data_IF_190836413495
#
_entry.id   IF_190836413495
#
_cell.length_a   1.000
_cell.length_b   1.000
_cell.length_c   1.000
_cell.angle_alpha   90.00
_cell.angle_beta   90.00
_cell.angle_gamma   90.00
#
_symmetry.space_group_name_H-M   'P 1'
#
loop_
_entity.id
_entity.type
_entity.pdbx_description
1 polymer ?
#
# COMPACT_ATOMS: atom_id res chain seq x y z
N UNK A 1 2.09 -58.15 1.45
CA UNK A 1 1.78 -57.18 2.32
C UNK A 1 2.96 -56.39 2.89
N UNK A 2 3.14 -54.86 2.75
CA UNK A 2 4.28 -54.04 2.82
C UNK A 2 3.61 -52.47 3.18
N UNK A 3 3.39 -52.73 4.71
CA UNK A 3 2.82 -51.75 5.73
C UNK A 3 4.02 -50.15 5.34
N UNK A 4 3.75 -49.62 4.45
CA UNK A 4 4.12 -48.36 4.44
C UNK A 4 4.16 -47.67 5.95
N UNK A 5 4.79 -47.07 6.31
CA UNK A 5 4.45 -46.40 8.30
C UNK A 5 4.57 -44.76 7.52
N UNK A 6 3.61 -44.24 7.38
CA UNK A 6 3.69 -42.76 7.58
C UNK A 6 4.07 -41.83 8.54
N UNK A 7 5.23 -41.78 8.36
CA UNK A 7 6.52 -41.18 9.37
C UNK A 7 5.63 -39.65 9.53
N UNK A 8 4.56 -39.21 10.93
CA UNK A 8 3.77 -38.24 11.08
C UNK A 8 5.01 -37.26 11.81
N UNK A 9 5.21 -36.71 10.66
CA UNK A 9 6.49 -35.23 11.11
C UNK A 9 5.45 -34.61 12.01
N UNK A 10 5.93 -34.32 13.56
CA UNK A 10 5.22 -33.75 14.84
C UNK A 10 5.91 -32.09 14.10
N UNK A 11 5.20 -32.25 13.41
CA UNK A 11 5.21 -30.24 12.96
C UNK A 11 3.79 -29.75 14.19
N UNK A 12 4.86 -29.33 14.93
CA UNK A 12 4.57 -28.43 16.22
C UNK A 12 3.70 -27.08 15.59
N UNK A 13 2.37 -27.24 15.55
CA UNK A 13 1.40 -26.26 15.23
C UNK A 13 1.74 -24.64 14.94
N UNK A 14 2.29 -23.93 14.33
CA UNK A 14 2.56 -22.85 14.68
C UNK A 14 1.33 -22.04 14.52
N UNK A 15 0.80 -21.46 15.45
CA UNK A 15 0.15 -20.93 15.74
C UNK A 15 0.26 -18.69 16.13
N UNK A 16 -0.68 -17.97 14.57
CA UNK A 16 0.22 -16.95 14.69
C UNK A 16 -1.14 -16.17 15.01
N UNK A 17 -1.04 -15.16 15.80
CA UNK A 17 -1.73 -14.06 16.25
C UNK A 17 -1.35 -12.84 15.07
N UNK A 18 -2.53 -12.52 14.39
CA UNK A 18 -2.30 -11.46 13.29
C UNK A 18 -3.32 -9.93 13.57
N UNK A 19 -2.25 -9.14 13.69
CA UNK A 19 -2.47 -8.03 14.63
C UNK A 19 -2.92 -6.88 13.40
N UNK A 20 -4.03 -6.19 12.88
CA UNK A 20 -3.43 -5.53 12.00
C UNK A 20 -5.21 -4.41 12.28
N UNK A 21 -4.54 -2.86 12.63
CA UNK A 21 -5.75 -2.15 12.22
C UNK A 21 -6.63 -2.52 11.10
N UNK A 22 -6.26 -2.45 10.05
CA UNK A 22 -6.94 -2.32 8.79
C UNK A 22 -6.62 -3.65 8.20
N UNK A 23 -7.96 -4.58 8.44
CA UNK A 23 -7.79 -5.77 8.20
C UNK A 23 -9.05 -6.35 6.87
N UNK A 24 -9.12 -7.05 6.13
CA UNK A 24 -10.35 -6.96 4.87
C UNK A 24 -11.33 -7.42 5.98
N UNK A 25 -12.69 -7.11 5.39
CA UNK A 25 -12.98 -6.67 3.92
C UNK A 25 -13.02 -5.15 3.88
N UNK A 26 -11.87 -4.36 4.50
CA UNK A 26 -11.97 -2.72 4.42
C UNK A 26 -11.41 -2.49 3.19
N UNK A 27 -12.02 -1.70 2.76
CA UNK A 27 -11.58 -1.19 1.18
C UNK A 27 -10.36 -0.33 0.84
N UNK A 28 -9.14 -0.15 1.76
CA UNK A 28 -7.82 0.50 1.47
C UNK A 28 -6.82 -0.09 1.31
N UNK A 29 -5.78 0.63 0.48
CA UNK A 29 -4.48 0.46 -0.16
C UNK A 29 -3.74 -0.82 0.44
N UNK A 30 -3.89 -0.70 2.05
CA UNK A 30 -3.16 -1.36 2.92
C UNK A 30 -3.51 -2.77 3.30
N UNK A 31 -4.65 -2.97 2.77
CA UNK A 31 -5.60 -4.46 3.18
C UNK A 31 -5.38 -5.00 2.27
N UNK A 32 -5.00 -4.54 1.06
CA UNK A 32 -4.04 -5.64 0.14
C UNK A 32 -3.22 -6.08 0.56
N UNK A 33 -1.82 -6.09 0.92
CA UNK A 33 -0.56 -6.50 1.16
C UNK A 33 -1.22 -7.05 2.83
N UNK A 34 -1.72 -6.69 3.44
CA UNK A 34 -2.38 -7.65 4.55
C UNK A 34 -3.18 -8.43 4.43
N UNK A 35 -3.62 -8.91 3.11
CA UNK A 35 -4.29 -9.97 2.53
C UNK A 35 -3.40 -10.89 1.82
N UNK A 36 -2.21 -10.60 1.24
CA UNK A 36 -1.22 -11.41 0.79
C UNK A 36 -0.50 -11.70 2.07
N UNK A 37 -0.12 -11.51 3.04
CA UNK A 37 0.56 -11.75 4.22
C UNK A 37 -0.29 -12.69 4.73
N UNK A 38 -1.36 -12.63 4.68
CA UNK A 38 -3.01 -13.40 5.79
C UNK A 38 -2.39 -14.49 5.08
N UNK A 39 -3.05 -14.32 3.31
CA UNK A 39 -2.91 -15.53 2.70
C UNK A 39 -1.36 -16.42 2.75
N UNK A 40 -0.19 -16.04 2.69
CA UNK A 40 1.32 -16.21 2.21
C UNK A 40 1.36 -17.29 3.81
N UNK A 41 1.10 -16.63 5.04
CA UNK A 41 0.62 -17.62 6.24
C UNK A 41 -0.13 -18.39 6.46
N UNK A 42 -1.23 -18.82 5.64
CA UNK A 42 -2.07 -19.59 5.70
C UNK A 42 -1.40 -20.87 5.00
N UNK A 43 -0.42 -20.70 3.66
CA UNK A 43 -0.19 -21.56 2.39
C UNK A 43 1.20 -22.26 3.46
N UNK A 44 2.09 -21.40 4.68
CA UNK A 44 3.00 -21.53 5.40
C UNK A 44 2.69 -22.58 6.41
N UNK A 45 1.06 -23.29 6.47
CA UNK A 45 0.82 -23.84 7.56
C UNK A 45 0.22 -23.05 8.74
N UNK A 46 0.03 -21.63 8.86
CA UNK A 46 -0.14 -20.77 10.31
C UNK A 46 -1.07 -21.28 10.60
N UNK A 47 -1.90 -21.61 11.80
CA UNK A 47 -3.41 -21.43 12.06
C UNK A 47 -3.38 -19.58 12.83
N UNK A 48 -3.92 -18.93 12.08
CA UNK A 48 -4.57 -17.73 12.23
C UNK A 48 -5.41 -17.23 13.01
N UNK A 49 -5.18 -16.26 14.10
CA UNK A 49 -5.65 -15.78 15.25
C UNK A 49 -6.06 -13.79 14.75
N UNK A 50 -6.73 -13.34 14.40
CA UNK A 50 -6.91 -12.03 13.58
C UNK A 50 -7.97 -10.98 15.04
N UNK A 51 -6.90 -10.12 15.40
CA UNK A 51 -7.50 -8.80 15.92
C UNK A 51 -6.81 -7.63 14.89
N UNK A 52 -8.48 -6.82 14.84
CA UNK A 52 -8.58 -5.42 14.18
C UNK A 52 -9.48 -4.53 14.04
N UNK A 53 -9.30 -4.05 13.64
CA UNK A 53 -10.15 -2.95 13.84
C UNK A 53 -11.97 -2.74 13.14
N UNK A 54 -13.36 -2.54 13.99
CA UNK A 54 -14.48 -2.77 13.53
C UNK A 54 -15.23 -1.80 12.53
N UNK A 55 -14.74 -1.15 11.48
CA UNK A 55 -15.53 -0.19 10.13
C UNK A 55 -16.73 -0.35 10.13
N UNK A 56 -17.07 0.83 9.71
CA UNK A 56 -18.60 0.85 9.15
C UNK A 56 -18.79 0.32 7.73
N UNK A 57 -19.92 -0.11 7.42
CA UNK A 57 -20.03 -0.69 6.48
C UNK A 57 -19.58 -0.29 4.99
N UNK A 58 -19.90 1.27 4.84
CA UNK A 58 -19.21 2.06 3.88
C UNK A 58 -17.97 1.92 3.56
N UNK A 59 -17.70 1.43 4.35
CA UNK A 59 -15.67 1.17 4.35
C UNK A 59 -15.08 0.01 3.69
N UNK A 60 -16.53 -1.66 4.11
CA UNK A 60 -15.69 -2.64 4.25
C UNK A 60 -16.55 -3.09 2.82
N UNK A 61 -17.35 -2.50 2.43
CA UNK A 61 -18.44 -2.90 1.13
C UNK A 61 -19.27 -3.89 1.44
N UNK A 62 -19.24 -5.02 0.35
CA UNK A 62 -20.71 -6.21 0.49
C UNK A 62 -19.92 -7.53 0.83
N UNK A 63 -18.76 -7.22 0.63
CA UNK A 63 -17.74 -8.32 0.01
C UNK A 63 -17.24 -9.38 1.74
N UNK A 64 -18.57 -10.39 1.33
CA UNK A 64 -17.90 -11.52 2.71
C UNK A 64 -16.58 -12.19 2.32
N UNK A 65 -16.10 -11.88 2.91
CA UNK A 65 -13.89 -12.88 2.21
C UNK A 65 -14.58 -13.88 3.02
N UNK A 66 -14.72 -15.17 2.53
CA UNK A 66 -14.38 -16.52 2.80
C UNK A 66 -12.75 -16.91 3.28
N UNK A 67 -12.24 -16.30 4.09
CA UNK A 67 -10.89 -16.53 4.54
C UNK A 67 -10.67 -17.20 6.06
N UNK A 68 -10.00 -18.41 5.64
CA UNK A 68 -9.77 -19.41 6.83
C UNK A 68 -9.21 -19.19 7.97
N UNK A 69 -10.30 -18.15 8.51
CA UNK A 69 -9.53 -17.20 9.87
C UNK A 69 -10.57 -18.57 11.00
N UNK A 70 -9.47 -18.81 11.92
CA UNK A 70 -9.67 -19.90 13.24
C UNK A 70 -10.45 -19.13 14.52
N UNK A 71 -9.69 -17.73 14.15
CA UNK A 71 -10.68 -16.86 15.40
C UNK A 71 -10.41 -15.20 14.70
N UNK A 72 -11.51 -14.58 14.60
CA UNK A 72 -11.82 -13.42 14.51
C UNK A 72 -12.39 -12.47 15.92
N UNK A 73 -11.54 -11.20 15.83
CA UNK A 73 -12.05 -9.75 16.93
C UNK A 73 -11.97 -8.76 16.62
N UNK A 74 -13.34 -8.08 15.90
CA UNK A 74 -13.62 -6.95 15.55
C UNK A 74 -13.20 -5.81 16.84
N UNK A 75 -12.19 -5.09 17.14
CA UNK A 75 -12.73 -4.00 18.26
C UNK A 75 -13.59 -3.09 17.51
N UNK A 76 -14.32 -3.12 18.45
CA UNK A 76 -14.98 -1.38 18.34
C UNK A 76 -14.10 0.03 18.18
N UNK A 77 -14.31 0.66 17.28
CA UNK A 77 -13.82 2.06 17.02
C UNK A 77 -14.28 2.94 17.82
N UNK A 78 -14.26 3.21 19.19
CA UNK A 78 -13.99 4.18 19.82
C UNK A 78 -13.36 5.88 19.15
N UNK A 79 -13.73 6.33 18.31
CA UNK A 79 -12.65 7.40 18.06
C UNK A 79 -13.16 8.61 17.47
N UNK A 80 -12.51 9.89 17.18
CA UNK A 80 -13.22 10.75 17.08
C UNK A 80 -13.37 10.51 15.34
N UNK A 81 -12.27 9.78 14.61
CA UNK A 81 -12.54 9.71 13.23
C UNK A 81 -14.37 8.87 12.99
N UNK A 82 -14.25 8.10 13.78
CA UNK A 82 -15.88 8.56 13.58
C UNK A 82 -17.12 9.16 13.28
N UNK A 83 -16.78 10.03 14.35
CA UNK A 83 -17.56 11.12 14.51
C UNK A 83 -17.06 12.17 13.25
N UNK A 84 -15.89 12.12 13.19
CA UNK A 84 -15.58 13.12 11.30
C UNK A 84 -15.48 12.25 10.43
N UNK A 85 -15.45 10.92 10.18
CA UNK A 85 -15.62 10.42 8.91
C UNK A 85 -16.81 10.80 8.14
N UNK A 86 -18.03 11.18 8.69
CA UNK A 86 -18.90 11.66 8.18
C UNK A 86 -18.51 13.01 7.99
N UNK A 87 -17.99 13.88 8.27
CA UNK A 87 -17.94 15.39 8.17
C UNK A 87 -16.98 15.29 7.30
N UNK A 88 -15.84 14.73 7.50
CA UNK A 88 -14.38 14.91 6.61
C UNK A 88 -15.32 14.30 4.93
N UNK A 89 -16.17 13.34 4.88
CA UNK A 89 -16.48 13.13 3.26
C UNK A 89 -17.64 13.94 2.89
N UNK A 90 -18.05 14.77 3.79
CA UNK A 90 -19.02 15.71 3.41
C UNK A 90 -18.48 16.89 2.94
N UNK A 91 -17.06 17.04 3.53
CA UNK A 91 -16.50 18.61 3.41
C UNK A 91 -15.88 18.37 1.97
N UNK A 92 -14.89 17.52 2.24
CA UNK A 92 -14.05 17.09 0.53
C UNK A 92 -15.63 17.67 -0.43
N UNK A 93 -16.58 17.82 -0.53
CA UNK A 93 -17.49 18.07 -1.93
C UNK A 93 -17.53 19.26 -1.61
N UNK A 94 -17.53 20.19 -0.46
CA UNK A 94 -18.32 21.66 -0.64
C UNK A 94 -17.22 22.41 -0.62
N UNK A 95 -16.80 23.85 -1.12
CA UNK A 95 -16.53 24.50 -1.72
C UNK A 95 -16.33 25.78 -0.48
N UNK A 96 -17.01 25.90 0.83
CA UNK A 96 -17.31 26.41 2.03
C UNK A 96 -17.03 26.12 2.63
N UNK A 97 -16.16 27.26 3.72
CA UNK A 97 -15.25 27.96 4.83
C UNK A 97 -13.89 27.38 5.18
N UNK A 98 -13.09 28.25 3.90
CA UNK A 98 -11.26 28.28 4.60
C UNK A 98 -11.29 28.62 6.12
N UNK A 99 -11.56 28.87 6.79
CA UNK A 99 -11.21 29.33 7.89
C UNK A 99 -11.33 28.09 8.98
N UNK A 100 -12.58 27.20 8.65
CA UNK A 100 -12.58 26.00 8.84
C UNK A 100 -11.85 24.57 8.80
N UNK A 101 -11.19 24.96 7.23
CA UNK A 101 -9.90 23.89 6.82
C UNK A 101 -8.72 24.31 7.67
N UNK A 102 -8.71 25.30 7.82
CA UNK A 102 -7.18 25.71 8.97
C UNK A 102 -7.36 25.30 10.01
N UNK A 103 -8.25 25.43 10.50
CA UNK A 103 -8.78 24.74 12.24
C UNK A 103 -8.77 23.24 12.37
N UNK A 104 -9.12 22.49 11.25
CA UNK A 104 -9.25 21.44 10.67
C UNK A 104 -7.82 20.48 10.82
N UNK A 105 -7.25 21.25 9.38
CA UNK A 105 -6.32 20.48 9.54
C UNK A 105 -5.08 20.75 10.38
N UNK A 106 -4.79 21.99 11.26
CA UNK A 106 -4.46 22.23 12.65
C UNK A 106 -4.37 20.79 13.75
N UNK A 107 -5.78 20.52 13.99
CA UNK A 107 -6.22 19.26 14.32
C UNK A 107 -5.57 18.10 14.27
N UNK A 108 -5.89 18.02 12.87
CA UNK A 108 -5.31 16.80 12.28
C UNK A 108 -3.93 16.57 12.44
N UNK A 109 -3.46 17.54 12.28
CA UNK A 109 -1.49 17.74 12.85
C UNK A 109 -1.48 17.80 13.38
N UNK A 110 -1.91 17.54 14.67
CA UNK A 110 -1.82 17.86 16.42
C UNK A 110 -2.47 16.27 16.42
N UNK A 111 -3.37 15.80 15.92
CA UNK A 111 -3.77 14.13 16.21
C UNK A 111 -2.65 13.32 15.45
N UNK A 112 -1.76 13.70 14.29
CA UNK A 112 -0.81 12.77 13.91
C UNK A 112 0.99 12.56 14.79
N UNK A 113 0.83 13.81 15.63
CA UNK A 113 1.85 13.72 16.64
C UNK A 113 1.75 13.00 17.76
N UNK A 114 3.25 12.44 18.06
CA UNK A 114 3.63 11.72 19.58
C UNK A 114 3.36 12.54 20.65
N UNK A 115 2.76 12.25 21.68
CA UNK A 115 2.06 10.60 21.92
C UNK A 115 0.51 10.89 20.95
N UNK A 116 0.11 12.07 21.04
CA UNK A 116 -1.21 11.99 20.42
C UNK A 116 -1.48 11.19 19.17
N UNK A 117 -1.12 11.19 18.84
CA UNK A 117 -1.75 10.11 17.57
C UNK A 117 -1.75 8.05 18.23
N UNK A 118 -0.87 8.30 19.57
CA UNK A 118 -1.05 6.87 20.52
C UNK A 118 -2.39 6.80 21.14
N UNK A 119 -2.61 8.37 21.15
CA UNK A 119 -3.90 8.88 22.28
C UNK A 119 -5.44 8.79 21.39
N UNK A 120 -5.36 9.36 20.29
CA UNK A 120 -6.23 10.10 19.50
C UNK A 120 -6.27 9.19 18.44
N UNK A 121 -5.43 9.21 17.69
CA UNK A 121 -4.94 8.51 16.09
C UNK A 121 -5.66 7.64 15.89
N UNK A 122 -5.25 6.96 14.66
CA UNK A 122 -5.76 5.02 13.83
C UNK A 122 -5.50 4.51 15.51
N UNK A 123 -6.53 3.89 15.67
CA UNK A 123 -6.38 2.97 17.03
C UNK A 123 -7.04 3.87 18.50
N UNK A 124 -5.91 4.45 18.63
CA UNK A 124 -5.87 5.01 19.76
C UNK A 124 -6.08 4.31 21.14
N UNK A 125 -6.03 5.08 22.09
CA UNK A 125 -5.77 4.15 23.47
C UNK A 125 -6.67 3.14 24.24
N UNK A 126 -7.72 3.21 23.11
CA UNK A 126 -9.13 2.45 23.73
C UNK A 126 -8.69 1.03 22.90
N UNK A 127 -8.34 1.24 21.72
CA UNK A 127 -7.85 0.19 20.47
C UNK A 127 -6.72 -0.49 20.70
N UNK A 128 -6.16 0.35 21.72
CA UNK A 128 -4.83 -0.23 22.27
C UNK A 128 -4.89 -1.53 23.05
N UNK A 129 -5.68 -0.65 24.44
CA UNK A 129 -5.83 -1.73 25.38
C UNK A 129 -6.65 -2.66 25.17
N UNK A 130 -7.52 -2.98 24.68
CA UNK A 130 -8.96 -3.58 24.43
C UNK A 130 -7.90 -4.88 23.31
N UNK A 131 -7.44 -4.52 22.43
CA UNK A 131 -6.44 -5.19 21.76
C UNK A 131 -5.56 -6.34 22.46
N UNK A 132 -4.73 -5.25 22.84
CA UNK A 132 -3.44 -6.09 24.21
C UNK A 132 -4.06 -6.86 25.27
N UNK A 133 -5.58 -6.85 25.93
CA UNK A 133 -6.18 -7.92 26.84
C UNK A 133 -6.70 -8.57 26.29
N UNK A 134 -7.28 -8.71 25.08
CA UNK A 134 -7.49 -9.72 23.97
C UNK A 134 -6.81 -10.41 23.55
N UNK A 135 -5.36 -9.76 22.91
CA UNK A 135 -4.54 -10.44 22.91
C UNK A 135 -3.43 -11.58 23.84
N UNK A 136 -3.36 -11.07 25.28
CA UNK A 136 -3.08 -11.92 26.07
C UNK A 136 -3.68 -12.71 26.59
N UNK A 137 -5.66 -12.91 26.66
CA UNK A 137 -5.96 -14.06 26.95
C UNK A 137 -5.95 -14.94 25.62
N UNK A 138 -6.07 -14.79 24.67
CA UNK A 138 -5.75 -15.32 23.15
C UNK A 138 -4.45 -16.29 23.50
N UNK A 139 -3.13 -15.37 23.55
CA UNK A 139 -1.91 -15.97 23.71
C UNK A 139 -1.52 -17.39 24.26
N UNK A 140 -2.46 -17.18 25.65
CA UNK A 140 -2.47 -18.48 26.66
C UNK A 140 -3.08 -19.77 26.21
N UNK A 141 -5.09 -18.90 25.81
CA UNK A 141 -5.52 -20.22 25.44
C UNK A 141 -5.42 -20.83 24.22
N UNK A 142 -5.08 -20.07 23.50
CA UNK A 142 -4.69 -20.87 21.80
C UNK A 142 -2.94 -21.30 21.86
N UNK A 143 -2.17 -21.06 23.02
CA UNK A 143 -1.07 -21.44 22.76
C UNK A 143 -0.18 -20.95 21.30
N UNK A 144 -0.22 -19.28 21.37
CA UNK A 144 0.11 -18.31 19.81
C UNK A 144 1.45 -18.33 20.29
N UNK A 145 2.71 -18.92 19.57
CA UNK A 145 3.97 -18.90 19.20
C UNK A 145 4.44 -17.71 18.36
N UNK A 146 3.42 -16.89 17.25
CA UNK A 146 3.83 -15.98 16.26
C UNK A 146 2.87 -14.96 16.51
N UNK A 147 3.49 -14.06 16.31
CA UNK A 147 3.16 -12.46 16.33
C UNK A 147 3.68 -11.67 14.78
N UNK A 148 2.49 -11.18 14.17
CA UNK A 148 2.60 -10.59 12.96
C UNK A 148 1.58 -8.83 13.53
N UNK A 149 2.81 -7.60 12.68
CA UNK A 149 2.12 -6.51 12.77
C UNK A 149 2.21 -5.72 11.61
N UNK A 150 1.57 -4.90 11.48
CA UNK A 150 1.54 -3.89 10.24
C UNK A 150 1.28 -2.83 10.38
N UNK A 151 2.34 -1.62 10.27
CA UNK A 151 2.56 -0.39 10.04
C UNK A 151 1.57 -0.08 8.71
N UNK A 152 1.05 1.31 8.60
CA UNK A 152 0.22 1.75 9.49
C UNK A 152 -0.93 1.50 10.08
N UNK A 153 -1.72 1.75 11.11
CA UNK A 153 -1.06 3.02 12.64
C UNK A 153 0.24 1.75 13.06
N UNK A 154 0.52 2.57 14.07
CA UNK A 154 1.72 2.43 14.85
C UNK A 154 1.51 1.53 15.99
N UNK A 155 -0.13 2.03 16.35
CA UNK A 155 -0.03 1.02 17.64
C UNK A 155 -0.09 -0.44 17.72
N UNK A 156 -0.23 -0.72 15.87
CA UNK A 156 -0.51 -2.15 16.43
C UNK A 156 1.24 -2.49 16.24
N UNK A 157 1.93 -1.93 15.94
CA UNK A 157 3.37 -2.41 16.53
C UNK A 157 3.69 -2.08 18.20
N UNK A 158 2.95 -1.30 18.42
CA UNK A 158 2.98 -0.63 20.35
C UNK A 158 2.64 -1.58 21.04
N UNK A 159 1.46 -2.05 20.49
CA UNK A 159 0.48 -3.29 21.21
C UNK A 159 1.47 -4.47 21.19
N UNK A 160 2.65 -5.23 19.91
CA UNK A 160 2.99 -6.34 19.88
C UNK A 160 4.27 -6.01 20.85
N UNK A 161 5.03 -4.62 20.93
CA UNK A 161 5.84 -4.28 21.87
C UNK A 161 5.99 -4.58 23.19
N UNK A 162 4.43 -4.38 23.81
CA UNK A 162 3.77 -4.58 24.91
C UNK A 162 3.88 -6.03 25.11
N UNK A 163 3.17 -7.00 24.39
CA UNK A 163 3.27 -8.62 24.49
C UNK A 163 4.88 -9.32 24.46
N UNK A 164 5.56 -8.77 23.34
CA UNK A 164 6.68 -9.16 23.43
C UNK A 164 7.30 -8.78 24.98
N UNK A 165 6.99 -7.78 25.72
CA UNK A 165 7.83 -7.77 27.17
C UNK A 165 6.86 -8.60 28.22
N UNK A 166 5.62 -8.79 27.79
CA UNK A 166 4.75 -9.67 28.31
C UNK A 166 5.25 -11.50 28.12
N UNK A 167 5.55 -11.64 27.15
CA UNK A 167 5.62 -12.53 26.69
C UNK A 167 6.93 -13.18 25.55
N UNK A 168 8.12 -12.67 26.47
CA UNK A 168 9.43 -13.10 25.50
C UNK A 168 9.43 -13.98 24.20
N UNK A 169 9.00 -15.14 24.73
CA UNK A 169 9.08 -16.06 23.38
C UNK A 169 8.35 -16.04 21.94
N UNK A 170 7.51 -14.93 21.79
CA UNK A 170 6.59 -14.73 21.69
C UNK A 170 7.73 -14.46 19.94
N UNK A 171 7.52 -14.97 18.88
CA UNK A 171 8.09 -14.42 17.82
C UNK A 171 7.48 -13.20 17.07
N UNK A 172 8.05 -12.22 16.47
CA UNK A 172 7.19 -11.21 16.26
C UNK A 172 8.02 -10.37 14.99
N UNK A 173 7.03 -10.32 13.97
CA UNK A 173 7.46 -10.09 12.54
C UNK A 173 6.82 -8.64 12.29
N UNK A 174 7.45 -7.09 12.01
CA UNK A 174 6.78 -6.45 12.45
C UNK A 174 7.41 -5.95 10.51
N UNK A 175 5.94 -5.55 10.16
CA UNK A 175 5.61 -5.22 8.67
C UNK A 175 5.82 -3.94 8.29
N UNK A 176 6.84 -2.60 7.84
CA UNK A 176 7.29 -1.36 7.74
C UNK A 176 7.02 -1.08 6.70
N UNK A 177 5.22 -0.62 5.95
CA UNK A 177 5.03 0.18 3.97
C UNK A 177 5.19 1.35 4.12
N UNK A 178 5.52 2.17 5.00
CA UNK A 178 5.92 3.42 5.62
C UNK A 178 6.88 3.41 6.43
N UNK A 179 7.82 4.84 6.15
CA UNK A 179 8.66 4.85 7.76
C UNK A 179 7.73 5.54 8.66
N UNK A 180 8.25 4.86 9.72
CA UNK A 180 7.13 5.26 11.22
C UNK A 180 7.34 6.97 11.56
N UNK A 181 8.72 7.50 11.22
CA UNK A 181 9.62 8.81 10.95
C UNK A 181 9.39 9.22 10.07
N UNK A 182 8.24 9.88 9.62
CA UNK A 182 7.88 11.03 8.43
C UNK A 182 9.14 12.36 8.96
N UNK A 183 9.93 12.65 8.18
CA UNK A 183 10.83 13.55 7.92
C UNK A 183 10.34 14.83 7.72
N UNK A 184 9.51 14.58 6.93
CA UNK A 184 8.41 15.47 6.22
C UNK A 184 8.42 16.84 7.05
N UNK A 185 7.91 16.62 8.21
CA UNK A 185 7.10 17.57 9.14
C UNK A 185 8.57 17.78 9.90
N UNK A 186 9.72 18.84 9.60
CA UNK A 186 10.96 18.78 10.73
C UNK A 186 10.19 19.91 12.13
N UNK A 187 9.19 20.11 12.26
CA UNK A 187 8.95 21.20 13.09
C UNK A 187 8.58 19.82 14.30
N UNK A 188 8.70 18.68 14.14
CA UNK A 188 8.59 17.57 15.33
C UNK A 188 10.05 17.68 16.64
N UNK A 189 9.42 18.50 17.17
CA UNK A 189 10.03 18.59 18.13
C UNK A 189 10.67 16.83 18.96
N UNK A 190 10.09 15.97 18.53
CA UNK A 190 9.48 14.79 18.48
C UNK A 190 10.19 13.87 17.72
N UNK A 191 10.52 14.17 16.61
CA UNK A 191 11.80 13.52 15.76
C UNK A 191 12.96 12.79 16.79
N UNK A 192 13.66 13.18 17.66
CA UNK A 192 14.70 12.61 18.38
C UNK A 192 13.72 11.51 19.48
N UNK A 193 12.50 11.70 20.17
CA UNK A 193 12.10 10.72 20.88
C UNK A 193 11.21 10.04 19.83
N UNK A 194 10.85 10.22 18.86
CA UNK A 194 10.48 8.86 17.92
C UNK A 194 11.10 7.95 17.38
N UNK A 195 12.27 8.31 17.19
CA UNK A 195 13.33 7.47 16.69
C UNK A 195 13.84 6.57 17.88
N UNK A 196 13.92 7.63 18.90
CA UNK A 196 14.45 6.93 20.41
C UNK A 196 13.44 5.38 20.68
N UNK A 197 11.71 5.61 20.75
CA UNK A 197 11.05 4.88 20.17
C UNK A 197 10.84 4.09 19.96
N UNK A 198 11.37 4.01 18.07
CA UNK A 198 11.34 2.97 17.18
C UNK A 198 12.57 2.23 17.56
N UNK A 199 13.39 2.57 18.11
CA UNK A 199 15.13 2.04 17.97
C UNK A 199 14.57 1.21 19.30
N UNK A 200 13.80 0.99 19.92
CA UNK A 200 13.30 0.24 21.57
C UNK A 200 12.33 -0.51 20.82
N UNK A 201 11.28 -0.03 20.38
CA UNK A 201 10.35 -1.00 19.79
C UNK A 201 11.19 -1.92 18.73
N UNK A 202 11.95 -1.49 17.60
CA UNK A 202 12.53 -2.52 16.75
C UNK A 202 13.58 -3.50 17.16
N UNK A 203 13.91 -3.21 17.99
CA UNK A 203 15.16 -4.14 19.14
C UNK A 203 14.53 -5.17 19.81
N UNK A 204 12.95 -5.24 19.62
CA UNK A 204 12.16 -6.51 20.15
C UNK A 204 11.53 -6.85 19.21
N UNK A 205 11.44 -6.82 17.92
CA UNK A 205 11.32 -7.25 17.15
C UNK A 205 12.22 -8.64 16.60
N UNK A 206 12.07 -9.59 16.33
CA UNK A 206 12.94 -10.90 15.73
C UNK A 206 12.79 -10.89 14.34
N UNK A 207 12.13 -10.23 13.49
CA UNK A 207 12.04 -10.10 12.04
C UNK A 207 11.54 -8.51 11.37
N UNK A 208 12.12 -8.06 10.84
CA UNK A 208 11.19 -6.64 9.97
C UNK A 208 11.61 -6.95 8.55
N UNK A 209 10.29 -6.61 8.07
CA UNK A 209 9.87 -6.32 6.96
C UNK A 209 9.60 -5.05 6.35
N UNK A 210 9.60 -4.96 5.19
CA UNK A 210 9.43 -3.40 4.25
C UNK A 210 9.47 -3.68 3.15
N UNK A 211 8.69 -2.57 2.38
CA UNK A 211 8.37 -2.18 1.21
C UNK A 211 9.19 -2.44 0.44
N UNK A 212 10.47 -1.50 0.63
CA UNK A 212 11.76 -1.13 -0.38
C UNK A 212 12.85 -1.19 0.01
N UNK A 213 14.06 -1.03 -0.57
CA UNK A 213 15.62 -0.66 -0.49
C UNK A 213 15.38 0.25 0.31
N UNK A 214 15.14 1.83 -0.04
CA UNK A 214 14.91 3.13 0.84
C UNK A 214 14.33 3.08 2.36
N UNK A 215 13.17 2.46 2.33
CA UNK A 215 13.21 2.40 3.78
C UNK A 215 13.93 1.40 4.49
N UNK A 216 14.53 0.40 3.86
CA UNK A 216 15.14 -0.84 4.71
C UNK A 216 16.36 -0.07 5.51
N UNK A 217 17.09 0.69 4.63
CA UNK A 217 18.48 1.79 4.82
C UNK A 217 18.08 2.67 6.31
N UNK A 218 17.12 2.81 5.82
CA UNK A 218 16.25 3.99 7.61
C UNK A 218 16.15 2.65 8.72
N UNK A 219 15.63 1.78 8.22
CA UNK A 219 15.45 1.04 9.15
C UNK A 219 16.31 0.25 10.14
N UNK A 220 17.55 -0.44 9.05
CA UNK A 220 19.01 -0.55 9.29
C UNK A 220 19.51 0.21 10.87
N UNK A 221 19.46 1.08 10.46
CA UNK A 221 19.85 2.15 11.29
C UNK A 221 19.66 1.40 12.81
N UNK A 222 18.37 0.78 12.76
CA UNK A 222 18.05 0.33 14.63
C UNK A 222 17.51 -1.05 14.26
N UNK A 223 17.48 -1.66 13.42
CA UNK A 223 17.25 -3.55 13.32
C UNK A 223 18.09 -4.06 12.42
N UNK A 224 19.03 -5.00 12.54
CA UNK A 224 19.98 -5.83 11.76
C UNK A 224 19.20 -7.22 10.79
N UNK A 225 17.97 -7.32 10.90
CA UNK A 225 17.03 -8.76 9.80
C UNK A 225 16.30 -8.07 9.41
N UNK A 226 16.59 -7.13 8.95
CA UNK A 226 15.55 -6.29 7.70
C UNK A 226 15.39 -7.48 6.41
N UNK A 227 14.16 -7.17 5.89
CA UNK A 227 13.68 -8.05 4.63
C UNK A 227 12.88 -7.44 3.84
N UNK A 228 12.80 -7.38 2.61
CA UNK A 228 11.85 -6.72 1.59
C UNK A 228 11.48 -7.47 0.79
N UNK A 229 9.93 -6.70 1.28
CA UNK A 229 8.82 -7.27 0.23
C UNK A 229 7.95 -6.35 -0.03
N UNK A 230 8.29 -5.70 -1.82
CA UNK A 230 7.76 -4.81 -2.24
C UNK A 230 5.95 -4.88 -2.67
N UNK A 231 6.21 -6.21 -3.16
CA UNK A 231 4.53 -6.35 -3.07
C UNK A 231 4.45 -8.49 -3.91
N UNK A 232 3.22 -8.20 -4.67
CA UNK A 232 3.06 -9.74 -5.31
C UNK A 232 1.99 -9.58 -6.35
N UNK A 233 2.38 -10.49 -7.43
CA UNK A 233 1.53 -10.25 -8.41
C UNK A 233 1.54 -11.69 -8.39
N UNK A 234 -0.10 -11.80 -9.02
CA UNK A 234 -1.09 -13.26 -9.00
C UNK A 234 -0.64 -13.89 -9.98
N UNK A 235 0.30 -14.95 -9.35
CA UNK A 235 0.59 -16.39 -10.96
C UNK A 235 -0.59 -16.51 -11.46
N UNK A 236 -2.07 -16.68 -11.13
CA UNK A 236 -3.34 -16.79 -12.10
C UNK A 236 -3.17 -16.35 -12.93
N UNK A 237 -3.64 -16.87 -14.49
CA UNK A 237 -3.29 -16.50 -15.48
C UNK A 237 -5.13 -15.85 -15.88
N UNK A 238 -4.96 -14.34 -15.00
CA UNK A 238 -6.53 -13.51 -15.16
C UNK A 238 -6.55 -13.07 -16.55
N UNK A 239 -7.77 -13.77 -17.12
CA UNK A 239 -8.60 -13.62 -17.63
C UNK A 239 -8.37 -11.86 -18.29
N UNK A 240 -7.72 -12.01 -19.12
CA UNK A 240 -7.82 -10.29 -19.83
C UNK A 240 -8.71 -10.11 -20.30
N UNK A 241 -9.77 -8.58 -20.37
CA UNK A 241 -10.52 -8.01 -21.48
C UNK A 241 -9.73 -7.94 -22.52
N UNK A 242 -10.33 -8.54 -23.43
CA UNK A 242 -9.41 -8.79 -24.36
C UNK A 242 -9.78 -6.74 -25.46
N UNK A 243 -10.38 -6.11 -24.55
CA UNK A 243 -11.08 -5.09 -24.70
C UNK A 243 -10.54 -3.77 -24.29
N UNK A 244 -10.03 -2.96 -25.21
CA UNK A 244 -9.10 -2.14 -24.95
C UNK A 244 -10.10 -1.11 -25.16
N UNK A 245 -10.03 0.09 -24.28
CA UNK A 245 -11.13 1.09 -24.34
C UNK A 245 -10.72 1.48 -25.73
N UNK A 246 -12.00 2.11 -26.54
CA UNK A 246 -12.01 2.56 -27.76
C UNK A 246 -11.27 4.54 -27.62
N UNK A 247 -10.83 4.91 -26.34
CA UNK A 247 -10.22 6.16 -26.45
C UNK A 247 -8.73 5.62 -25.62
N UNK A 248 -8.16 6.90 -26.18
CA UNK A 248 -6.08 6.47 -25.75
C UNK A 248 -6.64 6.76 -23.94
N UNK A 249 -6.75 6.36 -23.26
CA UNK A 249 -7.30 6.06 -22.04
C UNK A 249 -6.01 6.66 -20.92
N UNK A 250 -5.89 7.64 -20.19
CA UNK A 250 -5.16 7.32 -19.08
C UNK A 250 -5.82 7.66 -17.80
N UNK A 251 -5.42 6.58 -17.21
CA UNK A 251 -6.23 6.50 -15.55
C UNK A 251 -5.42 6.52 -14.58
N UNK A 252 -6.22 6.76 -13.38
CA UNK A 252 -5.69 7.26 -12.13
C UNK A 252 -6.18 6.35 -11.69
N UNK A 253 -6.12 5.25 -10.56
CA UNK A 253 -6.67 5.14 -8.77
C UNK A 253 -6.05 5.40 -7.85
N UNK A 254 -6.71 5.92 -6.97
CA UNK A 254 -5.95 6.21 -5.54
C UNK A 254 -6.63 7.70 -5.35
N UNK A 255 -5.57 8.14 -3.89
CA UNK A 255 -5.32 9.02 -3.49
C UNK A 255 -4.32 10.09 -4.02
N UNK A 256 -4.43 11.52 -4.50
CA UNK A 256 -4.01 12.39 -4.61
C UNK A 256 -2.97 12.93 -3.30
N UNK A 257 -1.76 13.81 -3.45
CA UNK A 257 -1.36 14.32 -2.63
C UNK A 257 -1.07 14.97 -3.18
N UNK A 258 -1.38 16.36 -2.93
CA UNK A 258 -1.85 18.00 -4.08
C UNK A 258 -0.02 18.42 -3.60
N UNK A 259 0.27 18.44 -2.70
CA UNK A 259 1.31 19.36 -2.40
C UNK A 259 2.86 18.40 -2.85
N UNK A 260 2.77 17.57 -3.45
CA UNK A 260 3.66 16.31 -3.46
C UNK A 260 3.78 16.17 -5.48
N UNK A 261 2.26 15.58 -5.45
CA UNK A 261 1.87 14.79 -7.18
C UNK A 261 1.14 16.38 -7.38
N UNK A 262 1.69 16.53 -9.03
CA UNK A 262 1.81 17.37 -9.99
C UNK A 262 1.50 16.23 -11.52
N UNK A 263 0.14 16.66 -12.07
CA UNK A 263 -0.31 15.70 -13.56
C UNK A 263 -0.08 17.11 -14.37
N UNK A 264 0.39 18.48 -13.94
CA UNK A 264 0.18 19.53 -15.08
C UNK A 264 1.58 18.91 -16.15
N UNK A 265 2.96 18.52 -15.77
CA UNK A 265 3.61 18.45 -16.67
C UNK A 265 3.14 17.25 -17.88
N UNK A 266 2.21 16.25 -17.36
CA UNK A 266 2.14 15.16 -18.45
C UNK A 266 0.91 15.82 -19.20
N UNK A 267 -0.29 17.02 -18.56
CA UNK A 267 -1.04 17.43 -19.50
C UNK A 267 -0.38 18.77 -20.43
N UNK A 268 1.14 19.25 -20.17
CA UNK A 268 1.82 20.04 -20.87
C UNK A 268 2.43 19.50 -22.50
N UNK A 269 2.81 18.21 -21.89
CA UNK A 269 2.84 17.59 -22.98
C UNK A 269 1.98 17.05 -23.81
N UNK A 270 1.44 16.44 -23.66
CA UNK A 270 0.06 15.98 -24.25
C UNK A 270 -0.36 17.21 -25.48
N UNK A 271 -0.96 18.52 -24.84
CA UNK A 271 -1.05 19.26 -25.42
C UNK A 271 -0.27 19.81 -26.52
N UNK A 272 1.19 19.54 -26.05
CA UNK A 272 2.54 19.92 -27.46
C UNK A 272 2.02 18.70 -28.48
N UNK A 273 1.86 17.16 -27.77
CA UNK A 273 1.74 16.56 -29.03
C UNK A 273 0.18 16.72 -30.00
N UNK A 274 -1.01 17.36 -29.21
CA UNK A 274 -2.00 17.76 -30.07
C UNK A 274 -1.58 18.95 -30.86
N UNK A 275 -0.93 19.85 -30.41
CA UNK A 275 -0.70 20.96 -31.54
C UNK A 275 0.56 20.70 -32.29
N UNK A 276 0.90 19.51 -32.24
CA UNK A 276 1.65 19.17 -33.21
C UNK A 276 1.02 17.94 -34.28
N UNK A 277 -0.41 17.57 -34.20
CA UNK A 277 -0.94 16.48 -35.06
C UNK A 277 -0.56 15.27 -34.63
N UNK A 278 0.08 15.20 -33.60
CA UNK A 278 0.75 13.64 -33.02
C UNK A 278 -0.96 13.03 -32.59
N UNK A 279 -1.37 13.56 -31.86
CA UNK A 279 -1.87 13.05 -31.20
C UNK A 279 -3.46 14.01 -31.10
N UNK A 280 -4.51 13.07 -31.81
CA UNK A 280 -5.71 13.40 -31.87
C UNK A 280 -6.48 13.61 -30.45
N UNK A 281 -6.68 14.81 -30.16
CA UNK A 281 -7.34 15.43 -29.04
C UNK A 281 -9.03 14.48 -28.49
N UNK A 282 -9.29 14.62 -29.60
CA UNK A 282 -10.78 13.27 -29.61
C UNK A 282 -10.59 12.11 -28.47
N UNK A 283 -9.39 11.48 -29.20
CA UNK A 283 -9.16 10.06 -28.72
C UNK A 283 -8.67 10.08 -27.33
N UNK A 284 -8.46 10.81 -26.48
CA UNK A 284 -8.04 11.06 -25.07
C UNK A 284 -9.45 10.79 -24.06
N UNK A 285 -9.21 9.94 -23.07
CA UNK A 285 -10.16 9.97 -21.83
C UNK A 285 -9.26 10.07 -20.89
N UNK A 286 -9.41 11.40 -19.78
CA UNK A 286 -9.02 10.91 -18.83
C UNK A 286 -9.81 10.08 -17.70
N UNK A 287 -9.57 8.96 -17.06
CA UNK A 287 -9.87 8.28 -15.79
C UNK A 287 -9.37 8.79 -14.43
N UNK A 288 -9.86 8.60 -13.31
CA UNK A 288 -9.55 9.10 -11.79
C UNK A 288 -10.74 8.67 -11.34
N UNK A 289 -9.87 7.74 -10.05
CA UNK A 289 -11.31 7.27 -8.91
C UNK A 289 -10.10 7.49 -7.90
N UNK A 290 -10.77 8.18 -6.78
CA UNK A 290 -9.99 8.59 -5.12
C UNK A 290 -10.25 9.51 -4.75
N UNK A 291 -9.63 9.73 -3.65
CA UNK A 291 -9.65 10.66 -2.50
C UNK A 291 -9.18 12.27 -3.22
N UNK A 292 -10.05 12.87 -3.27
CA UNK A 292 -9.54 14.66 -3.83
C UNK A 292 -9.84 14.67 -5.69
N UNK A 293 -10.94 14.18 -6.15
CA UNK A 293 -11.01 14.56 -7.31
C UNK A 293 -11.25 15.74 -8.05
N UNK A 294 -11.66 16.64 -7.21
CA UNK A 294 -11.23 18.34 -7.69
C UNK A 294 -9.85 18.81 -7.79
N UNK A 295 -9.25 17.94 -6.92
CA UNK A 295 -7.44 18.42 -7.61
C UNK A 295 -6.92 17.91 -8.85
N UNK A 296 -7.79 16.64 -9.32
CA UNK A 296 -7.85 16.01 -10.83
C UNK A 296 -8.26 16.93 -11.54
N UNK A 297 -9.35 17.13 -11.35
CA UNK A 297 -10.25 18.05 -12.35
C UNK A 297 -10.14 19.63 -12.38
N UNK A 298 -9.38 20.15 -11.49
CA UNK A 298 -8.77 21.09 -11.74
C UNK A 298 -7.42 21.06 -12.68
N UNK A 299 -6.57 19.86 -12.40
CA UNK A 299 -5.40 20.33 -14.15
C UNK A 299 -6.30 19.49 -15.71
N UNK A 300 -7.40 19.42 -15.37
CA UNK A 300 -8.07 18.83 -16.93
C UNK A 300 -9.27 20.10 -17.78
N UNK A 301 -9.54 20.66 -16.57
CA UNK A 301 -11.05 21.32 -16.84
C UNK A 301 -9.98 22.28 -17.45
N UNK A 302 -8.98 23.01 -17.10
CA UNK A 302 -8.82 24.17 -18.44
C UNK A 302 -8.64 23.68 -20.30
N UNK A 303 -8.14 22.75 -20.32
CA UNK A 303 -7.87 21.80 -21.53
C UNK A 303 -8.37 21.23 -21.98
N UNK A 304 -9.38 20.27 -21.40
CA UNK A 304 -10.26 18.96 -21.97
C UNK A 304 -11.91 19.37 -21.72
N UNK A 305 -12.86 18.91 -22.33
CA UNK A 305 -13.92 18.74 -22.33
C UNK A 305 -14.47 17.82 -21.28
N UNK A 306 -16.06 17.88 -20.34
CA UNK A 306 -16.11 17.00 -19.85
C UNK A 306 -16.67 15.57 -20.28
N UNK A 307 -16.75 15.56 -21.28
CA UNK A 307 -16.89 14.34 -22.02
C UNK A 307 -15.53 13.35 -21.73
N UNK A 308 -14.30 13.77 -21.97
CA UNK A 308 -13.37 13.33 -21.82
C UNK A 308 -12.39 13.10 -20.52
N UNK A 309 -13.37 13.79 -19.16
CA UNK A 309 -13.25 13.31 -18.51
C UNK A 309 -13.93 12.68 -17.36
N UNK A 310 -13.69 11.34 -16.82
CA UNK A 310 -14.45 10.58 -16.23
C UNK A 310 -13.94 10.52 -14.67
N UNK A 311 -14.57 11.38 -13.72
CA UNK A 311 -14.33 11.02 -12.49
C UNK A 311 -14.68 10.70 -11.69
N UNK A 312 -14.37 9.49 -10.54
CA UNK A 312 -15.32 9.22 -9.86
C UNK A 312 -14.45 9.42 -8.25
N UNK A 313 -15.12 9.58 -7.21
CA UNK A 313 -14.81 9.65 -5.76
C UNK A 313 -14.52 8.92 -5.33
N UNK A 314 -15.35 7.71 -5.29
CA UNK A 314 -15.13 5.83 -5.05
C UNK A 314 -15.97 5.20 -6.36
N UNK A 315 -15.04 4.01 -6.13
CA UNK A 315 -15.63 3.06 -6.77
C UNK A 315 -15.44 1.68 -5.86
N UNK A 316 -15.94 0.53 -5.79
CA UNK A 316 -15.37 -0.61 -5.54
C UNK A 316 -14.14 -1.31 -6.29
N UNK A 317 -14.10 -2.21 -5.66
CA UNK A 317 -12.72 -2.99 -6.20
C UNK A 317 -12.76 -2.87 -7.21
N UNK A 318 -13.50 -4.24 -7.57
CA UNK A 318 -13.94 -4.69 -8.66
C UNK A 318 -14.00 -3.48 -9.95
N UNK A 319 -14.85 -2.70 -9.99
CA UNK A 319 -14.95 -2.02 -10.59
C UNK A 319 -13.73 -0.57 -11.30
N UNK A 320 -12.94 -0.80 -10.11
CA UNK A 320 -11.70 0.28 -9.97
C UNK A 320 -10.62 -0.63 -10.57
N UNK A 321 -10.63 -2.01 -10.50
CA UNK A 321 -9.51 -2.86 -11.61
C UNK A 321 -10.24 -3.05 -13.04
N UNK A 322 -11.38 -2.93 -13.01
CA UNK A 322 -11.92 -3.27 -14.58
C UNK A 322 -11.30 -1.77 -15.38
N UNK A 323 -11.37 -0.76 -15.09
CA UNK A 323 -10.74 0.44 -15.13
C UNK A 323 -9.49 0.42 -15.46
N UNK A 324 -8.72 -0.03 -14.62
CA UNK A 324 -7.09 -0.07 -14.45
C UNK A 324 -6.80 -1.29 -16.03
N UNK A 325 -7.46 -2.09 -16.05
CA UNK A 325 -7.28 -3.24 -16.74
C UNK A 325 -8.00 -2.76 -18.41
N UNK A 326 -9.18 -1.78 -18.64
CA UNK A 326 -9.16 -1.01 -19.75
C UNK A 326 -8.72 -0.25 -20.03
N UNK A 327 -7.21 0.74 -18.95
CA UNK A 327 -6.69 1.83 -19.60
C UNK A 327 -5.40 1.41 -20.36
N UNK A 328 -5.56 2.07 -21.64
CA UNK A 328 -4.70 2.27 -22.37
C UNK A 328 -3.14 2.71 -22.17
N UNK A 329 -3.05 4.12 -20.62
CA UNK A 329 -2.01 4.01 -19.85
C UNK A 329 -2.49 3.84 -18.29
N UNK A 330 -1.46 2.86 -17.41
CA UNK A 330 -2.03 3.89 -16.17
C UNK A 330 -1.11 4.46 -15.67
N UNK A 331 -1.41 5.23 -14.61
CA UNK A 331 -0.64 6.67 -14.13
C UNK A 331 -0.60 6.14 -12.55
N UNK A 332 0.52 6.68 -12.19
CA UNK A 332 1.64 6.23 -10.95
C UNK A 332 2.48 8.06 -10.90
N UNK A 333 1.54 8.52 -9.93
CA UNK A 333 2.44 9.57 -9.77
C UNK A 333 2.71 9.69 -7.95
N UNK A 334 3.83 9.95 -8.10
CA UNK A 334 5.33 9.57 -7.33
C UNK A 334 6.01 11.31 -6.63
N UNK A 335 6.74 10.78 -5.66
CA UNK A 335 7.58 11.95 -5.64
C UNK A 335 8.98 11.32 -4.81
N UNK A 336 9.95 11.98 -4.84
CA UNK A 336 11.22 11.60 -4.22
C UNK A 336 12.07 12.93 -3.73
N UNK A 337 12.79 12.67 -2.49
CA UNK A 337 13.57 14.03 -1.99
C UNK A 337 15.04 13.35 -1.53
N UNK A 338 16.06 13.78 -1.30
CA UNK A 338 17.15 13.75 -0.72
C UNK A 338 17.06 12.90 0.55
N UNK A 339 15.81 13.08 1.11
CA UNK A 339 15.57 12.74 2.49
C UNK A 339 14.77 11.68 2.48
N UNK A 340 13.67 11.47 1.50
CA UNK A 340 12.78 10.84 1.71
C UNK A 340 12.94 9.73 -0.07
N UNK A 341 13.04 8.62 0.19
CA UNK A 341 13.82 7.44 -0.86
C UNK A 341 13.08 6.63 -0.28
N UNK A 342 13.03 5.94 -1.52
CA UNK A 342 12.26 4.29 -1.84
C UNK A 342 10.43 4.25 -1.50
N UNK A 343 9.84 5.15 -1.90
CA UNK A 343 8.33 5.31 -1.95
C UNK A 343 7.70 4.18 -3.14
N UNK A 344 7.56 2.68 -2.78
CA UNK A 344 6.96 1.99 -3.59
C UNK A 344 6.03 2.08 -2.97
N UNK A 345 4.95 2.63 -4.15
CA UNK A 345 3.33 2.39 -3.95
C UNK A 345 2.95 0.85 -4.48
N UNK A 346 1.88 0.31 -4.05
CA UNK A 346 1.21 -0.48 -4.19
C UNK A 346 0.28 -0.70 -5.43
N UNK A 347 -0.19 0.69 -5.78
CA UNK A 347 -0.59 0.88 -7.26
C UNK A 347 0.29 0.52 -8.51
N UNK A 348 1.85 0.49 -8.03
CA UNK A 348 2.68 0.48 -8.96
C UNK A 348 2.34 -1.57 -9.49
N UNK A 349 2.43 -2.22 -8.59
CA UNK A 349 2.20 -3.94 -8.49
C UNK A 349 0.90 -4.16 -8.65
N UNK A 350 -0.07 -3.09 -8.33
CA UNK A 350 -1.67 -3.28 -8.93
C UNK A 350 -1.64 -3.29 -10.69
N UNK A 351 -1.02 -2.46 -11.10
CA UNK A 351 -1.16 -1.55 -12.27
C UNK A 351 -0.26 -2.22 -12.97
N UNK A 352 0.59 -2.77 -12.75
CA UNK A 352 2.06 -4.17 -13.59
C UNK A 352 1.03 -5.59 -13.71
N UNK A 353 0.29 -5.83 -12.89
CA UNK A 353 -0.43 -6.79 -12.96
C UNK A 353 -1.90 -6.98 -13.83
N UNK A 354 -2.44 -5.51 -14.21
CA UNK A 354 -3.25 -5.62 -15.14
C UNK A 354 -2.38 -6.22 -16.64
N UNK A 355 -0.89 -5.78 -16.87
CA UNK A 355 -0.47 -6.10 -18.31
C UNK A 355 -0.39 -4.87 -19.01
N UNK A 356 -0.87 -3.78 -18.83
CA UNK A 356 -1.45 -2.51 -19.53
C UNK A 356 0.70 -1.53 -19.29
N UNK A 357 0.25 -0.82 -20.19
CA UNK A 357 1.67 0.22 -20.01
C UNK A 357 1.45 0.84 -18.75
N UNK A 358 2.39 1.03 -17.78
CA UNK A 358 2.68 1.91 -17.01
C UNK A 358 3.90 3.31 -17.18
N UNK A 359 2.89 4.48 -16.99
CA UNK A 359 3.91 6.24 -16.51
C UNK A 359 3.88 6.08 -15.46
N UNK A 360 5.02 6.16 -14.81
CA UNK A 360 5.52 6.64 -13.48
C UNK A 360 5.66 8.12 -13.86
N UNK A 361 5.60 9.11 -13.00
CA UNK A 361 5.84 10.76 -12.92
C UNK A 361 6.56 10.96 -11.38
N UNK A 362 7.70 11.45 -11.80
CA UNK A 362 8.40 11.46 -10.27
C UNK A 362 8.36 12.84 -10.30
N UNK A 363 7.87 13.84 -9.21
CA UNK A 363 8.17 14.74 -8.39
C UNK A 363 9.58 14.83 -7.45
N UNK A 364 10.81 15.36 -8.12
CA UNK A 364 12.33 15.10 -7.34
C UNK A 364 12.72 14.29 -8.14
N UNK A 365 13.50 13.30 -7.61
CA UNK A 365 14.68 12.16 -8.07
C UNK A 365 14.55 11.18 -8.42
N UNK A 366 14.52 11.04 -9.63
CA UNK A 366 14.59 9.26 -10.01
C UNK A 366 15.34 8.28 -9.18
N UNK A 367 14.59 7.16 -8.28
CA UNK A 367 14.66 6.54 -7.85
C UNK A 367 15.48 5.22 -8.45
N UNK A 368 16.65 4.31 -8.47
CA UNK A 368 16.92 3.56 -8.76
C UNK A 368 16.43 2.15 -8.98
N UNK A 369 15.48 1.95 -7.94
CA UNK A 369 14.45 0.84 -7.41
C UNK A 369 13.30 0.92 -7.85
N UNK A 370 12.70 1.70 -8.77
CA UNK A 370 11.84 2.10 -9.38
C UNK A 370 11.66 1.34 -10.73
N UNK A 371 13.15 2.34 -11.37
CA UNK A 371 13.76 2.05 -12.11
C UNK A 371 13.80 0.77 -12.72
N UNK A 372 14.52 -0.17 -11.33
CA UNK A 372 14.69 -1.63 -11.85
C UNK A 372 13.85 -2.45 -12.05
N UNK A 373 12.49 -2.04 -10.97
CA UNK A 373 11.41 -2.63 -11.16
C UNK A 373 10.60 -2.31 -12.50
N UNK A 374 10.40 -1.23 -13.20
CA UNK A 374 9.94 -1.54 -14.77
C UNK A 374 10.89 -1.73 -15.80
N UNK A 375 12.48 -1.97 -15.76
CA UNK A 375 13.04 -2.41 -16.63
C UNK A 375 12.84 -3.56 -17.04
N UNK A 376 11.86 -4.52 -16.06
CA UNK A 376 11.82 -5.95 -16.21
C UNK A 376 10.56 -5.90 -17.18
N UNK A 377 9.72 -4.47 -17.20
CA UNK A 377 8.23 -4.61 -17.89
C UNK A 377 8.94 -4.29 -19.66
N UNK A 378 9.48 -3.84 -19.78
CA UNK A 378 9.73 -3.78 -21.34
C UNK A 378 9.65 -2.31 -21.27
N UNK A 379 8.79 -1.57 -20.56
CA UNK A 379 8.38 -0.08 -20.48
C UNK A 379 8.91 0.90 -19.88
N UNK A 380 9.77 1.77 -20.86
CA UNK A 380 10.43 2.66 -19.82
C UNK A 380 9.40 4.14 -19.50
N UNK A 381 8.18 3.59 -19.03
CA UNK A 381 7.54 5.01 -18.98
C UNK A 381 7.91 5.53 -17.36
N UNK A 382 9.75 5.96 -17.16
CA UNK A 382 9.71 6.61 -15.80
C UNK A 382 10.27 7.90 -15.93
N UNK A 383 9.94 8.69 -15.92
CA UNK A 383 10.31 10.33 -15.77
C UNK A 383 9.89 11.25 -15.07
N UNK A 384 10.86 12.03 -14.82
CA UNK A 384 11.20 12.92 -14.20
C UNK A 384 9.99 14.12 -15.09
N UNK A 385 9.19 15.33 -13.47
CA UNK A 385 8.25 16.08 -14.07
C UNK A 385 8.62 16.99 -14.69
N UNK A 386 10.17 17.32 -15.02
CA UNK A 386 10.91 18.31 -15.70
C UNK A 386 11.42 17.28 -16.84
N UNK A 387 11.24 16.49 -17.23
CA UNK A 387 11.76 15.41 -18.80
C UNK A 387 11.05 15.78 -19.38
N UNK A 388 10.24 16.64 -20.78
CA UNK A 388 9.32 16.34 -21.16
C UNK A 388 9.83 15.75 -22.68
N UNK A 389 11.39 16.04 -22.95
CA UNK A 389 11.60 15.15 -24.14
C UNK A 389 11.40 13.76 -24.48
N UNK A 390 11.96 12.74 -23.05
CA UNK A 390 11.77 11.59 -22.89
C UNK A 390 10.24 11.14 -22.84
N UNK A 391 9.81 12.04 -22.33
CA UNK A 391 8.01 11.43 -21.76
C UNK A 391 7.32 11.71 -23.28
N UNK A 392 7.53 12.86 -24.34
CA UNK A 392 7.01 13.24 -25.76
C UNK A 392 7.19 12.04 -26.54
N UNK A 393 8.44 11.51 -26.73
CA UNK A 393 8.69 10.55 -27.40
C UNK A 393 8.08 9.20 -27.10
N UNK A 394 8.03 8.99 -25.52
CA UNK A 394 7.59 7.70 -25.26
C UNK A 394 5.93 7.77 -25.03
N UNK A 395 5.13 8.69 -25.21
CA UNK A 395 3.63 9.22 -25.17
C UNK A 395 3.63 9.14 -26.94
N UNK A 396 4.18 9.45 -27.53
CA UNK A 396 3.96 9.06 -29.14
C UNK A 396 4.13 7.57 -29.16
N UNK A 397 5.24 6.99 -28.86
CA UNK A 397 5.46 5.67 -29.28
C UNK A 397 3.95 4.90 -28.70
N UNK A 398 3.45 4.90 -27.66
CA UNK A 398 2.43 4.45 -26.84
C UNK A 398 0.92 4.81 -27.30
N UNK A 399 0.93 5.92 -28.34
CA UNK A 399 -0.51 6.42 -28.89
C UNK A 399 -0.26 5.98 -30.41
N UNK A 400 0.72 5.62 -30.95
CA UNK A 400 0.93 5.38 -32.53
C UNK A 400 0.23 3.63 -32.15
N UNK A 401 1.20 3.37 -31.05
CA UNK A 401 0.72 1.21 -30.74
C UNK A 401 -0.77 1.79 -30.49
N UNK A 402 -1.52 2.03 -29.44
CA UNK A 402 -2.86 2.45 -29.44
C UNK A 402 -3.64 2.43 -30.65
N UNK A 403 -3.43 3.34 -31.76
CA UNK A 403 -4.34 3.28 -32.99
C UNK A 403 -4.23 2.55 -33.68
N UNK A 404 -2.99 1.72 -33.97
CA UNK A 404 -2.66 0.46 -34.56
C UNK A 404 -3.44 -0.75 -34.06
N UNK A 405 -3.89 -0.55 -33.14
CA UNK A 405 -4.11 -2.15 -32.36
C UNK A 405 -3.90 -2.80 -31.52
N UNK A 406 -2.14 -2.14 -31.85
CA UNK A 406 -1.29 -3.31 -31.07
C UNK A 406 -0.84 -3.42 -29.52
N UNK A 407 -1.91 -4.57 -29.15
CA UNK A 407 -1.68 -4.55 -27.85
C UNK A 407 -0.11 -4.38 -26.82
N UNK A 408 0.19 -3.92 -26.45
CA UNK A 408 1.48 -3.60 -25.41
C UNK A 408 1.31 -4.79 -24.34
N UNK A 409 1.82 -6.03 -24.61
CA UNK A 409 2.00 -7.42 -23.76
C UNK A 409 3.28 -7.19 -22.85
N UNK A 410 3.05 -6.48 -21.90
CA UNK A 410 4.16 -6.51 -20.44
C UNK A 410 4.08 -8.22 -20.82
N UNK A 411 5.67 -8.68 -20.39
CA UNK A 411 5.81 -9.81 -19.86
C UNK A 411 5.54 -10.16 -18.70
N UNK A 412 4.40 -10.20 -18.94
CA UNK A 412 3.78 -10.74 -16.82
C UNK A 412 4.24 -11.80 -16.18
N UNK A 413 5.21 -12.87 -17.71
CA UNK A 413 5.69 -13.86 -16.60
C UNK A 413 6.89 -13.56 -16.03
N UNK A 414 7.75 -12.54 -16.76
CA UNK A 414 8.82 -12.37 -15.92
C UNK A 414 8.97 -12.14 -14.88
N UNK A 415 7.73 -11.24 -14.42
CA UNK A 415 7.48 -10.24 -13.57
C UNK A 415 6.91 -10.71 -12.14
N UNK A 416 6.05 -11.99 -12.77
CA UNK A 416 5.13 -13.29 -11.34
C UNK A 416 6.08 -13.69 -11.23
N UNK A 417 7.09 -14.53 -12.21
CA UNK A 417 8.56 -15.00 -11.50
C UNK A 417 9.13 -14.06 -10.47
N UNK A 418 9.57 -12.86 -10.70
CA UNK A 418 9.87 -12.28 -9.93
C UNK A 418 9.07 -11.80 -8.75
N UNK A 419 8.05 -11.31 -8.93
CA UNK A 419 6.93 -10.70 -7.56
C UNK A 419 6.14 -12.15 -7.24
N UNK A 420 5.81 -12.95 -7.29
CA UNK A 420 5.56 -13.94 -6.96
C UNK A 420 4.93 -15.09 -5.39
N UNK A 421 4.19 -15.48 -5.49
CA UNK A 421 3.59 -15.49 -4.44
C UNK A 421 4.24 -16.58 -3.73
N UNK A 422 5.40 -17.17 -4.35
CA UNK A 422 6.44 -18.18 -3.91
C UNK A 422 7.39 -17.68 -3.39
N UNK A 423 7.95 -16.75 -4.01
CA UNK A 423 8.61 -15.46 -3.14
C UNK A 423 8.44 -14.72 -1.92
N UNK A 424 7.22 -14.93 -1.85
CA UNK A 424 6.51 -14.05 -0.72
C UNK A 424 6.32 -15.30 0.55
N UNK A 425 5.82 -16.45 0.00
CA UNK A 425 5.85 -17.68 1.04
C UNK A 425 7.53 -18.12 1.83
N UNK A 426 8.31 -18.04 0.89
CA UNK A 426 9.51 -18.37 0.66
C UNK A 426 10.19 -17.55 2.10
N UNK A 427 9.74 -15.62 1.71
CA UNK A 427 9.96 -14.75 2.95
C UNK A 427 9.40 -15.32 3.72
N UNK A 428 8.10 -15.12 3.83
CA UNK A 428 7.24 -15.53 5.27
C UNK A 428 7.71 -16.98 5.84
N UNK A 429 8.33 -18.02 5.24
CA UNK A 429 9.50 -19.18 5.84
C UNK A 429 10.98 -18.81 6.43
N UNK A 430 11.05 -17.99 6.22
CA UNK A 430 12.35 -17.23 6.20
C UNK A 430 12.41 -16.56 7.49
N UNK A 431 11.24 -15.74 7.14
CA UNK A 431 11.43 -15.11 8.66
C UNK A 431 10.65 -15.21 9.79
N UNK A 432 9.92 -16.41 9.62
CA UNK A 432 9.06 -17.09 9.98
C UNK A 432 9.89 -18.39 11.02
N UNK A 433 11.14 -18.37 10.74
CA UNK A 433 11.84 -19.47 11.62
C UNK A 433 12.61 -18.95 12.71
N UNK A 434 12.36 -19.50 13.80
CA UNK A 434 13.55 -19.18 14.94
C UNK A 434 14.58 -19.62 14.72
N UNK A 435 15.31 -18.61 14.28
CA UNK A 435 16.71 -18.36 14.52
C UNK A 435 17.66 -18.99 15.50
N UNK A 436 17.86 -19.46 16.40
CA UNK A 436 18.64 -19.40 17.76
C UNK A 436 19.28 -18.41 18.04
N UNK A 437 19.07 -17.21 18.53
CA UNK A 437 19.48 -16.35 18.97
C UNK A 437 20.90 -16.85 19.82
N UNK A 438 22.07 -16.66 19.01
CA UNK A 438 23.34 -16.92 20.09
C UNK A 438 23.27 -15.94 21.12
N UNK A 439 23.27 -16.62 22.42
CA UNK A 439 23.45 -15.98 23.19
C UNK A 439 25.45 -15.26 23.22
N UNK A 440 25.11 -14.10 23.28
CA UNK A 440 26.38 -13.47 23.39
C UNK A 440 26.77 -13.43 24.66
N UNK A 441 27.32 -14.39 25.30
CA UNK A 441 28.11 -14.15 26.62
C UNK A 441 29.15 -12.94 26.61
#
# INVERSE_FOLDING_TARGET
MNKKTQTISNYKAKNLLFLSYYFPPVQVSSSIRIKHFFEGFIANGFTISVLTGKFPKKMTGEQTINLPISNIYRIPLFGLRRLFSNFILTHYTLPLLWKKKVFISSLLSFRNRIPFNLIIGDGGLIYLWIAYFKAVKWIKNYKITHLFTSHSPLVDHFIAFLLKCTFPHLHWMADFRDLPVDIKYPHYMNYSLSKYFLKHLLKKADAVITVSKGIANELEKFHTKINIYSGSISSEEVQRPTIISPYFTFNYTGSIYPDYQDLSPLVKVILSLIEEGIINKKDILWTYCGLHPFKYEQWLTPHFPNEQIDIKAFLPLPEARERQQMAAINLVLTWSTSIQKGILTTKLFEYLDTGRPVLVLTNGVLETEMKRILSFYQTEGYFQNSENKGLKNWLTTMYIRWKNNQTYHCDRKKIAQKFSEDERNALIKKVSDKTPTRKNT
#
